data_IF_995434627590
#
_entry.id   IF_995434627590
#
_cell.length_a   1.000
_cell.length_b   1.000
_cell.length_c   1.000
_cell.angle_alpha   90.00
_cell.angle_beta   90.00
_cell.angle_gamma   90.00
#
_symmetry.space_group_name_H-M   'P 1'
#
loop_
_entity.id
_entity.type
_entity.pdbx_description
1 polymer ?
#
# COMPACT_ATOMS: atom_id res chain seq x y z
N UNK A 1 -36.84 -9.34 4.51
CA UNK A 1 -36.84 -8.48 3.42
C UNK A 1 -36.21 -7.38 3.85
N UNK A 2 -34.99 -7.12 2.45
CA UNK A 2 -34.02 -5.33 2.99
C UNK A 2 -35.09 -4.67 2.13
N UNK A 3 -35.63 -3.67 3.69
CA UNK A 3 -36.30 -2.60 2.95
C UNK A 3 -35.83 -1.34 1.94
N UNK A 4 -35.80 -1.35 0.91
CA UNK A 4 -35.10 -0.87 0.00
C UNK A 4 -35.46 0.98 0.73
N UNK A 5 -35.36 1.54 1.53
CA UNK A 5 -35.49 2.87 2.20
C UNK A 5 -34.71 3.78 1.27
N UNK A 6 -35.16 4.68 0.85
CA UNK A 6 -34.14 6.18 0.42
C UNK A 6 -34.59 7.25 1.27
N UNK A 7 -33.04 7.96 1.59
CA UNK A 7 -33.52 9.07 2.28
C UNK A 7 -32.94 10.07 1.57
N UNK A 8 -32.83 9.84 0.23
CA UNK A 8 -32.30 10.95 -1.22
C UNK A 8 -32.81 10.54 -1.94
N UNK A 9 -33.48 11.60 -2.67
CA UNK A 9 -34.35 11.54 -4.26
C UNK A 9 -34.48 12.42 -4.78
N UNK A 10 -34.76 12.39 -6.20
CA UNK A 10 -34.54 13.47 -7.19
C UNK A 10 -36.14 14.30 -7.20
N UNK A 11 -35.53 15.97 -6.68
CA UNK A 11 -36.45 16.87 -7.05
C UNK A 11 -36.10 17.87 -7.48
N UNK A 12 -36.79 18.01 -9.23
CA UNK A 12 -36.93 19.07 -10.00
C UNK A 12 -35.07 19.08 -10.80
N UNK A 13 -35.04 17.61 -10.75
CA UNK A 13 -33.51 17.50 -11.35
C UNK A 13 -32.18 17.32 -10.09
N UNK A 14 -32.24 18.10 -8.95
CA UNK A 14 -31.88 17.78 -8.33
C UNK A 14 -31.85 16.93 -6.87
N UNK A 15 -31.10 16.32 -6.21
CA UNK A 15 -30.93 15.27 -5.08
C UNK A 15 -31.46 16.10 -3.94
N UNK A 16 -32.14 15.60 -3.35
CA UNK A 16 -33.13 16.45 -1.89
C UNK A 16 -33.13 15.79 -1.00
N UNK A 17 -32.77 15.65 0.49
CA UNK A 17 -33.09 14.44 1.61
C UNK A 17 -34.42 14.50 1.72
N UNK A 18 -34.65 13.29 2.88
CA UNK A 18 -35.97 13.06 2.87
C UNK A 18 -37.02 14.63 3.67
N UNK A 19 -35.98 15.24 4.78
CA UNK A 19 -36.46 16.36 5.78
C UNK A 19 -36.94 17.61 4.73
N UNK A 20 -36.39 18.07 3.74
CA UNK A 20 -36.41 19.39 2.81
C UNK A 20 -37.70 19.18 1.89
N UNK A 21 -38.37 17.74 2.36
CA UNK A 21 -39.87 18.03 1.04
C UNK A 21 -40.75 17.97 2.23
N UNK A 22 -42.16 18.12 1.25
CA UNK A 22 -43.24 17.63 2.20
C UNK A 22 -43.63 16.29 1.97
N UNK A 23 -44.82 15.90 3.27
CA UNK A 23 -45.34 14.33 3.62
C UNK A 23 -45.88 13.98 2.34
N UNK A 24 -45.82 12.68 2.06
CA UNK A 24 -46.72 11.85 1.33
C UNK A 24 -46.37 12.04 -0.48
N UNK A 25 -47.49 12.39 -1.16
CA UNK A 25 -47.32 12.60 -3.02
C UNK A 25 -46.82 13.73 -3.44
N UNK A 26 -46.92 14.63 -2.50
CA UNK A 26 -46.90 16.41 -2.36
C UNK A 26 -45.09 16.80 -2.30
N UNK A 27 -44.47 15.24 -2.02
CA UNK A 27 -42.97 15.93 -2.46
C UNK A 27 -42.67 15.97 -3.74
N UNK A 28 -43.41 15.41 -4.55
CA UNK A 28 -43.15 15.61 -5.99
C UNK A 28 -41.59 15.11 -6.57
N UNK A 29 -40.94 14.18 -5.69
CA UNK A 29 -39.95 13.11 -5.84
C UNK A 29 -40.04 12.21 -6.99
N UNK A 30 -38.91 11.78 -7.35
CA UNK A 30 -38.71 10.59 -7.98
C UNK A 30 -37.67 9.78 -8.06
N UNK A 31 -37.46 8.08 -8.24
CA UNK A 31 -36.39 7.61 -7.97
C UNK A 31 -35.26 8.13 -8.90
N UNK A 32 -34.40 8.33 -7.75
CA UNK A 32 -33.22 8.52 -8.95
C UNK A 32 -32.25 7.02 -10.18
N UNK A 33 -32.92 5.77 -9.52
CA UNK A 33 -32.67 4.86 -10.67
C UNK A 33 -33.98 4.95 -11.37
N UNK A 34 -34.84 4.38 -11.01
CA UNK A 34 -35.78 3.93 -11.82
C UNK A 34 -37.02 5.12 -12.73
N UNK A 35 -36.45 6.22 -12.20
CA UNK A 35 -37.82 7.66 -12.75
C UNK A 35 -38.97 7.76 -12.04
N UNK A 36 -39.43 6.26 -11.38
CA UNK A 36 -40.47 6.53 -10.84
C UNK A 36 -40.91 7.23 -9.55
N UNK A 37 -42.55 7.88 -9.24
CA UNK A 37 -43.12 8.84 -8.05
C UNK A 37 -42.60 8.18 -6.71
N UNK A 38 -42.33 9.00 -5.89
CA UNK A 38 -41.59 8.32 -4.62
C UNK A 38 -42.77 8.75 -3.62
N UNK A 39 -43.35 8.37 -2.62
CA UNK A 39 -44.21 9.11 -1.46
C UNK A 39 -43.05 8.95 -0.06
N UNK A 40 -43.12 10.41 0.18
CA UNK A 40 -42.46 10.71 1.38
C UNK A 40 -43.09 10.03 2.81
N UNK A 41 -42.79 9.13 3.39
CA UNK A 41 -42.75 8.35 4.71
C UNK A 41 -42.37 9.10 5.63
N UNK A 42 -43.07 10.03 6.63
CA UNK A 42 -42.84 10.84 7.69
C UNK A 42 -43.26 10.75 8.72
N UNK A 43 -43.67 9.77 9.34
CA UNK A 43 -44.49 9.66 10.42
C UNK A 43 -43.78 9.39 11.37
N UNK A 44 -44.44 9.41 12.69
CA UNK A 44 -43.48 9.09 13.95
C UNK A 44 -43.05 8.50 14.17
N UNK A 45 -43.35 7.01 13.91
CA UNK A 45 -43.07 5.50 14.35
C UNK A 45 -41.90 5.04 13.11
N UNK A 46 -41.52 5.45 12.39
CA UNK A 46 -40.16 5.31 11.87
C UNK A 46 -39.35 6.45 11.03
N UNK A 47 -37.98 5.57 10.64
CA UNK A 47 -37.14 6.44 10.08
C UNK A 47 -37.64 7.56 8.74
N UNK A 48 -37.54 8.64 8.41
CA UNK A 48 -38.03 8.88 7.79
C UNK A 48 -37.55 8.75 6.72
N UNK A 49 -37.89 7.90 5.22
CA UNK A 49 -37.69 7.73 4.01
C UNK A 49 -39.13 7.91 2.74
N UNK A 50 -38.24 7.73 1.59
CA UNK A 50 -38.93 7.46 0.89
C UNK A 50 -39.23 6.02 0.05
N UNK A 51 -40.45 6.08 -0.12
CA UNK A 51 -41.12 4.43 -0.61
C UNK A 51 -41.21 4.60 -2.48
N UNK A 52 -41.68 3.65 -3.40
CA UNK A 52 -41.99 4.02 -4.50
C UNK A 52 -43.59 3.87 -3.88
N UNK A 53 -44.37 4.57 -5.10
CA UNK A 53 -45.92 4.50 -4.83
C UNK A 53 -46.28 3.26 -5.31
N UNK A 54 -45.72 2.67 -6.10
CA UNK A 54 -46.44 1.31 -6.40
C UNK A 54 -46.15 0.03 -5.67
N UNK A 55 -45.08 0.14 -4.77
CA UNK A 55 -44.67 -0.83 -4.10
C UNK A 55 -43.61 -1.75 -4.99
N UNK A 56 -43.18 -1.27 -6.15
CA UNK A 56 -42.22 -1.28 -7.23
C UNK A 56 -41.00 -1.73 -6.25
N UNK A 57 -40.31 -2.55 -6.38
CA UNK A 57 -38.98 -3.51 -5.92
C UNK A 57 -37.75 -2.74 -6.82
N UNK A 58 -37.86 -1.74 -6.89
CA UNK A 58 -36.29 -0.59 -7.07
C UNK A 58 -35.07 -0.79 -6.25
N UNK A 59 -34.46 -2.17 -6.46
CA UNK A 59 -33.13 -2.85 -5.77
C UNK A 59 -31.76 -1.69 -5.85
N UNK A 60 -31.73 -0.91 -7.26
CA UNK A 60 -30.64 0.04 -7.06
C UNK A 60 -31.36 1.54 -6.73
N UNK A 61 -32.83 1.88 -6.13
CA UNK A 61 -32.41 3.21 -5.24
C UNK A 61 -31.56 3.70 -4.81
N UNK A 62 -31.12 2.81 -3.94
CA UNK A 62 -30.30 3.26 -2.69
C UNK A 62 -28.76 3.88 -2.75
N UNK A 63 -28.54 2.22 -4.03
CA UNK A 63 -27.11 3.05 -4.79
C UNK A 63 -26.60 4.02 -5.37
N UNK A 64 -27.40 4.22 -6.48
CA UNK A 64 -27.85 5.47 -7.15
C UNK A 64 -27.93 6.48 -6.57
N UNK A 65 -28.77 6.76 -5.46
CA UNK A 65 -28.66 8.07 -4.31
C UNK A 65 -27.47 8.15 -4.14
N UNK A 66 -26.88 7.42 -3.45
CA UNK A 66 -25.27 7.50 -2.54
C UNK A 66 -24.35 7.60 -3.30
N UNK A 67 -24.17 7.51 -4.52
CA UNK A 67 -22.88 7.34 -6.15
C UNK A 67 -23.49 8.63 -6.11
N UNK A 68 -24.57 9.43 -6.52
CA UNK A 68 -24.87 10.33 -7.06
C UNK A 68 -24.25 11.33 -5.89
N UNK A 69 -24.88 11.63 -4.39
CA UNK A 69 -24.74 12.33 -3.43
C UNK A 69 -23.31 12.44 -3.43
N UNK A 70 -22.32 11.30 -3.29
CA UNK A 70 -20.95 11.37 -3.59
C UNK A 70 -20.29 12.16 -4.47
N UNK A 71 -20.77 11.90 -5.74
CA UNK A 71 -20.52 12.86 -6.76
C UNK A 71 -20.69 14.83 -6.34
N UNK A 72 -21.89 14.50 -6.21
CA UNK A 72 -22.51 16.26 -5.74
C UNK A 72 -21.35 16.68 -4.64
N UNK A 73 -21.02 15.94 -3.90
CA UNK A 73 -20.05 16.06 -2.66
C UNK A 73 -18.63 16.97 -2.99
N UNK A 74 -18.10 16.21 -4.22
CA UNK A 74 -16.96 16.14 -4.80
C UNK A 74 -17.36 17.31 -5.81
N UNK A 75 -17.83 17.76 -6.39
CA UNK A 75 -18.22 18.49 -7.34
C UNK A 75 -18.68 20.44 -6.41
N UNK A 76 -18.92 19.80 -5.70
CA UNK A 76 -19.39 21.06 -4.58
C UNK A 76 -18.05 21.83 -3.68
N UNK A 77 -17.56 20.59 -3.22
CA UNK A 77 -16.02 21.10 -2.23
C UNK A 77 -14.94 21.15 -2.88
N UNK A 78 -14.68 20.33 -4.16
CA UNK A 78 -13.36 20.74 -4.43
C UNK A 78 -11.98 20.47 -4.12
N UNK A 79 -12.20 19.54 -2.99
CA UNK A 79 -11.21 19.39 -1.85
C UNK A 79 -11.36 17.34 -2.03
N UNK A 80 -9.82 16.86 -1.39
CA UNK A 80 -10.22 15.07 -0.74
C UNK A 80 -8.76 15.35 -0.36
N UNK A 81 -9.05 14.71 0.94
CA UNK A 81 -8.16 13.37 1.60
C UNK A 81 -6.92 12.58 0.97
N UNK A 82 -6.37 12.20 0.32
CA UNK A 82 -5.51 11.24 -0.09
C UNK A 82 -4.83 10.31 0.36
N UNK A 83 -4.86 9.13 0.45
CA UNK A 83 -4.17 8.11 0.99
C UNK A 83 -2.74 8.43 0.59
N UNK A 84 -1.81 7.91 1.99
CA UNK A 84 -0.74 7.49 1.16
C UNK A 84 -0.46 6.84 0.33
N UNK A 85 0.85 7.42 -0.58
CA UNK A 85 1.31 6.74 -1.17
C UNK A 85 2.73 5.83 -1.17
N UNK A 86 2.97 3.97 -1.34
CA UNK A 86 3.73 3.20 -1.14
C UNK A 86 3.44 2.42 -2.39
N UNK A 87 5.12 2.14 -2.51
CA UNK A 87 5.57 0.83 -3.17
C UNK A 87 5.74 -0.40 -2.13
N UNK A 88 4.79 -1.19 -2.32
CA UNK A 88 5.00 -3.16 -2.56
C UNK A 88 5.74 -3.76 -2.97
N UNK A 89 6.66 -3.98 -2.49
CA UNK A 89 7.74 -4.98 -3.00
C UNK A 89 7.33 -7.01 -2.25
N UNK A 90 6.93 -8.12 -2.74
CA UNK A 90 6.11 -8.81 -2.26
C UNK A 90 7.47 -9.64 -2.29
N UNK A 91 7.83 -10.86 -1.32
CA UNK A 91 8.61 -11.71 -1.02
C UNK A 91 7.39 -12.88 -1.33
N UNK A 92 7.83 -14.33 -1.32
CA UNK A 92 7.69 -15.58 -1.71
C UNK A 92 6.39 -15.84 -0.44
N UNK A 93 6.73 -15.61 0.86
CA UNK A 93 6.22 -16.12 1.92
C UNK A 93 5.19 -14.58 1.89
N UNK A 94 4.54 -13.99 1.13
CA UNK A 94 3.91 -13.08 1.66
C UNK A 94 3.83 -11.91 2.66
N UNK A 95 5.44 -11.76 2.71
CA UNK A 95 5.74 -10.50 3.71
C UNK A 95 5.63 -9.88 2.55
N UNK A 96 5.56 -8.32 2.65
CA UNK A 96 6.51 -7.86 2.06
C UNK A 96 7.12 -6.26 2.18
N UNK A 97 8.15 -5.25 1.31
CA UNK A 97 8.68 -4.17 1.92
C UNK A 97 7.83 -3.10 1.37
N UNK A 98 7.72 -2.26 2.41
CA UNK A 98 6.66 -1.17 2.10
C UNK A 98 8.26 0.38 1.95
N UNK A 99 7.82 0.58 0.80
CA UNK A 99 8.38 2.03 0.85
C UNK A 99 7.63 2.97 0.40
N UNK A 100 8.23 4.36 1.18
CA UNK A 100 6.57 5.56 1.65
C UNK A 100 7.07 5.85 0.64
N UNK A 101 6.67 6.35 -0.07
CA UNK A 101 6.43 8.04 -1.29
C UNK A 101 6.12 9.12 -0.59
N UNK A 102 4.74 9.20 -0.10
CA UNK A 102 4.42 10.39 0.60
C UNK A 102 2.94 9.82 1.59
N UNK A 103 2.96 10.65 2.52
CA UNK A 103 1.94 10.57 3.39
C UNK A 103 0.37 11.25 2.93
N UNK A 104 -0.50 10.93 3.78
CA UNK A 104 -1.56 11.26 3.50
C UNK A 104 -1.64 12.71 3.46
N UNK A 105 -2.29 13.37 2.22
CA UNK A 105 -2.12 14.71 1.91
C UNK A 105 -3.74 15.38 1.38
N UNK A 106 -4.00 16.23 1.83
CA UNK A 106 -5.19 17.22 0.81
C UNK A 106 -5.06 17.84 -0.10
N UNK A 107 -5.56 17.21 -1.24
CA UNK A 107 -5.85 17.88 -2.44
C UNK A 107 -6.80 18.78 -2.87
N UNK A 108 -6.70 20.00 -3.25
CA UNK A 108 -7.37 20.98 -3.80
C UNK A 108 -7.52 20.62 -4.98
N UNK A 109 -8.94 20.96 -5.67
CA UNK A 109 -9.25 20.65 -6.89
C UNK A 109 -9.77 22.04 -7.62
N UNK A 110 -8.46 22.02 -8.91
CA UNK A 110 -9.19 23.52 -9.57
C UNK A 110 -10.66 23.27 -10.23
N UNK A 111 -10.56 22.02 -10.56
CA UNK A 111 -11.97 21.65 -11.54
C UNK A 111 -12.31 20.14 -11.34
N UNK A 112 -13.61 20.24 -11.40
CA UNK A 112 -13.85 18.36 -11.25
C UNK A 112 -15.50 18.63 -12.74
N UNK A 113 -15.58 17.41 -13.10
CA UNK A 113 -16.37 17.51 -14.61
C UNK A 113 -16.66 15.68 -14.09
N UNK A 114 -18.17 15.58 -14.04
CA UNK A 114 -19.04 13.99 -13.48
C UNK A 114 -18.89 13.25 -14.81
N UNK A 115 -18.43 12.24 -15.06
CA UNK A 115 -19.07 11.44 -16.39
C UNK A 115 -18.88 11.63 -17.72
N UNK A 116 -17.55 12.41 -17.41
CA UNK A 116 -17.16 12.40 -18.80
C UNK A 116 -16.05 11.27 -19.50
N UNK A 117 -16.59 11.07 -20.76
CA UNK A 117 -16.06 9.75 -21.60
C UNK A 117 -14.52 10.05 -21.66
N UNK A 118 -13.60 9.72 -20.98
CA UNK A 118 -11.99 9.65 -21.47
C UNK A 118 -11.60 8.81 -21.91
N UNK A 119 -10.89 9.01 -23.53
CA UNK A 119 -10.43 7.21 -24.20
C UNK A 119 -11.84 6.31 -24.10
N UNK A 120 -11.68 5.03 -23.75
CA UNK A 120 -12.41 3.76 -23.30
C UNK A 120 -13.12 3.96 -22.03
N UNK A 121 -12.61 4.75 -21.21
CA UNK A 121 -13.42 4.99 -19.94
C UNK A 121 -14.02 5.88 -19.91
N UNK A 122 -15.12 5.97 -18.99
CA UNK A 122 -15.98 6.97 -18.05
C UNK A 122 -15.46 6.99 -16.90
N UNK A 123 -14.71 7.54 -16.18
CA UNK A 123 -14.80 7.89 -15.07
C UNK A 123 -15.82 8.55 -14.43
N UNK A 124 -16.73 7.77 -13.11
CA UNK A 124 -17.18 8.45 -11.88
C UNK A 124 -17.15 10.18 -11.80
N UNK A 125 -15.68 10.31 -11.48
CA UNK A 125 -15.83 11.54 -11.19
C UNK A 125 -13.89 12.00 -11.72
N UNK A 126 -13.57 13.23 -12.46
CA UNK A 126 -12.39 13.77 -13.19
C UNK A 126 -12.45 14.97 -12.62
N UNK A 127 -11.56 14.75 -11.46
CA UNK A 127 -10.62 16.03 -10.78
C UNK A 127 -8.78 16.32 -11.36
N UNK A 128 -9.11 17.64 -11.52
CA UNK A 128 -8.03 18.33 -12.27
C UNK A 128 -7.52 18.91 -10.95
N UNK A 129 -6.09 18.95 -11.07
CA UNK A 129 -5.30 20.07 -9.79
C UNK A 129 -3.55 20.29 -10.85
N UNK A 130 -3.80 21.57 -11.15
CA UNK A 130 -3.03 21.75 -12.45
C UNK A 130 -3.19 21.62 -13.41
N UNK A 131 -2.30 20.79 -13.95
CA UNK A 131 -1.98 20.09 -15.21
C UNK A 131 -2.12 18.58 -14.87
N UNK A 132 -2.31 18.18 -14.04
CA UNK A 132 -2.81 16.82 -13.36
C UNK A 132 -4.52 16.01 -13.70
N UNK A 133 -4.58 14.99 -13.92
CA UNK A 133 -5.80 14.39 -13.86
C UNK A 133 -6.01 13.14 -12.23
N UNK A 134 -6.80 13.67 -11.64
CA UNK A 134 -6.99 12.34 -11.05
C UNK A 134 -8.23 11.84 -11.59
N UNK A 135 -8.78 10.68 -11.39
CA UNK A 135 -10.09 9.51 -11.46
C UNK A 135 -10.36 9.42 -9.90
N UNK A 136 -11.68 9.57 -9.94
CA UNK A 136 -12.23 8.94 -8.29
C UNK A 136 -13.66 8.01 -9.09
N UNK A 137 -13.30 6.83 -8.53
CA UNK A 137 -14.80 5.52 -8.81
C UNK A 137 -14.90 5.58 -7.32
N UNK A 138 -16.83 5.46 -7.54
CA UNK A 138 -17.45 5.55 -6.26
C UNK A 138 -17.87 4.17 -6.29
N UNK A 139 -17.17 3.31 -5.08
CA UNK A 139 -18.27 1.61 -5.18
C UNK A 139 -19.23 1.89 -4.10
N UNK A 140 -20.63 1.41 -4.30
CA UNK A 140 -21.29 1.15 -3.64
C UNK A 140 -21.60 -0.49 -3.51
N UNK A 141 -22.13 -1.05 -4.86
CA UNK A 141 -22.12 -2.63 -5.23
C UNK A 141 -21.28 -3.06 -6.08
N UNK A 142 -20.66 -2.34 -6.91
CA UNK A 142 -19.94 -2.85 -8.23
C UNK A 142 -18.52 -2.55 -8.26
N UNK A 143 -17.41 -3.17 -8.02
CA UNK A 143 -16.29 -2.41 -8.01
C UNK A 143 -15.94 -2.62 -9.14
N UNK A 144 -15.15 -1.73 -9.64
CA UNK A 144 -14.16 -1.71 -10.89
C UNK A 144 -13.54 -2.86 -11.45
N UNK A 145 -14.38 -3.26 -12.42
CA UNK A 145 -13.59 -4.73 -13.43
C UNK A 145 -12.26 -4.81 -14.06
N UNK A 146 -11.84 -5.83 -14.66
CA UNK A 146 -10.51 -5.97 -14.74
C UNK A 146 -10.17 -5.09 -15.93
N UNK A 147 -10.99 -4.74 -16.99
CA UNK A 147 -11.16 -4.19 -18.41
C UNK A 147 -11.24 -2.63 -17.93
N UNK A 148 -11.84 -1.93 -16.95
CA UNK A 148 -11.41 -0.63 -16.72
C UNK A 148 -10.27 -0.46 -15.70
N UNK A 149 -9.90 -1.30 -15.09
CA UNK A 149 -8.31 -1.46 -14.77
C UNK A 149 -6.94 -1.41 -15.64
N UNK A 150 -7.63 -2.20 -16.71
CA UNK A 150 -6.43 -2.22 -17.16
C UNK A 150 -6.32 -1.05 -18.31
N UNK A 151 -7.27 -0.72 -18.79
CA UNK A 151 -7.50 0.93 -19.26
C UNK A 151 -6.89 2.05 -18.44
N UNK A 152 -7.46 1.94 -17.36
CA UNK A 152 -6.98 2.84 -16.50
C UNK A 152 -5.40 3.19 -15.95
N UNK A 153 -4.80 1.95 -16.08
CA UNK A 153 -3.28 1.45 -16.17
C UNK A 153 -2.61 2.11 -17.65
N UNK A 154 -3.50 1.55 -18.64
CA UNK A 154 -2.63 2.09 -19.93
C UNK A 154 -2.63 3.59 -20.35
N UNK A 155 -3.80 3.98 -19.89
CA UNK A 155 -3.85 5.86 -19.85
C UNK A 155 -2.49 6.33 -18.75
N UNK A 156 -2.26 5.81 -17.85
CA UNK A 156 -1.36 6.16 -17.14
C UNK A 156 -2.05 7.74 -16.15
N UNK A 157 -2.99 7.37 -15.90
CA UNK A 157 -3.58 8.52 -14.62
C UNK A 157 -4.27 7.79 -13.28
N UNK A 158 -3.85 8.31 -12.69
CA UNK A 158 -3.64 8.30 -11.43
C UNK A 158 -5.30 7.99 -10.86
N UNK A 159 -5.80 7.00 -10.43
CA UNK A 159 -6.90 6.70 -9.84
C UNK A 159 -7.43 5.78 -8.62
N UNK A 160 -8.00 6.79 -7.78
CA UNK A 160 -8.66 6.38 -6.24
C UNK A 160 -10.11 5.82 -6.59
N UNK A 161 -10.48 4.60 -5.86
CA UNK A 161 -11.71 3.73 -5.48
C UNK A 161 -12.11 4.58 -4.04
N UNK A 162 -13.25 5.02 -4.23
CA UNK A 162 -13.75 5.50 -2.43
C UNK A 162 -15.02 4.45 -2.19
N UNK A 163 -14.65 3.35 -1.32
CA UNK A 163 -15.86 2.02 -0.92
C UNK A 163 -16.67 2.99 0.22
N UNK A 164 -17.93 3.04 -0.44
CA UNK A 164 -19.44 3.09 0.03
C UNK A 164 -19.89 2.01 0.62
N UNK A 165 -19.64 0.51 -0.02
CA UNK A 165 -20.35 -0.79 0.17
C UNK A 165 -20.96 -0.71 1.60
N UNK A 166 -20.40 -0.27 2.77
CA UNK A 166 -20.71 -0.89 4.45
C UNK A 166 -20.86 0.49 4.82
N UNK A 167 -21.14 1.67 4.06
CA UNK A 167 -22.03 3.05 4.62
C UNK A 167 -23.14 2.83 4.99
N UNK A 168 -23.42 3.23 5.89
CA UNK A 168 -25.09 3.11 6.69
C UNK A 168 -26.13 3.72 5.92
N UNK A 169 -27.46 3.17 5.64
CA UNK A 169 -28.27 3.72 4.64
C UNK A 169 -28.88 4.89 4.63
N UNK A 170 -28.58 5.38 6.05
CA UNK A 170 -29.34 6.88 7.04
C UNK A 170 -28.08 7.53 6.83
N UNK A 171 -27.23 7.48 6.52
CA UNK A 171 -26.05 8.44 6.60
C UNK A 171 -26.34 9.99 6.20
N UNK A 172 -26.26 10.78 7.01
CA UNK A 172 -26.59 12.40 6.75
C UNK A 172 -25.04 12.70 5.52
N UNK A 173 -25.35 13.86 5.00
CA UNK A 173 -24.81 14.74 4.31
C UNK A 173 -23.42 14.91 4.95
N UNK A 174 -23.56 15.44 5.87
CA UNK A 174 -22.40 15.70 6.96
C UNK A 174 -21.64 14.69 7.55
N UNK A 175 -22.01 13.76 7.47
CA UNK A 175 -21.24 12.49 7.85
C UNK A 175 -20.42 11.46 6.30
N UNK A 176 -20.82 11.66 5.24
CA UNK A 176 -20.53 11.84 3.82
C UNK A 176 -19.47 12.53 3.22
N UNK A 177 -19.59 13.74 4.00
CA UNK A 177 -18.62 14.53 3.66
C UNK A 177 -17.21 14.64 4.44
N UNK A 178 -17.72 13.95 5.75
CA UNK A 178 -16.48 13.93 6.48
C UNK A 178 -15.66 12.45 5.76
N UNK A 179 -16.27 11.58 5.65
CA UNK A 179 -15.45 10.16 4.53
C UNK A 179 -14.78 10.74 3.34
N UNK A 180 -15.63 11.39 2.89
CA UNK A 180 -15.13 11.75 1.16
C UNK A 180 -13.99 13.09 1.29
N UNK A 181 -13.68 13.42 1.94
CA UNK A 181 -13.23 14.89 2.21
C UNK A 181 -11.85 14.76 3.66
N UNK A 182 -12.19 13.90 4.25
CA UNK A 182 -11.12 14.16 5.67
C UNK A 182 -10.82 12.68 6.09
N UNK A 183 -11.27 11.24 5.46
CA UNK A 183 -11.17 9.87 5.87
C UNK A 183 -10.12 9.42 5.01
N UNK A 184 -9.33 8.30 4.87
CA UNK A 184 -8.53 7.89 3.99
C UNK A 184 -9.25 6.20 4.15
N UNK A 185 -10.13 5.78 5.02
CA UNK A 185 -9.73 4.44 5.60
C UNK A 185 -10.85 3.80 4.44
N UNK A 186 -11.72 4.09 3.68
CA UNK A 186 -12.76 4.15 2.45
C UNK A 186 -11.88 4.00 0.96
N UNK A 187 -10.77 4.86 1.08
CA UNK A 187 -10.18 4.96 -0.30
C UNK A 187 -8.64 4.21 -0.35
N UNK A 188 -8.74 3.97 -1.91
CA UNK A 188 -7.61 3.07 -1.94
C UNK A 188 -7.27 3.31 -3.64
N UNK A 189 -6.16 3.55 -3.56
CA UNK A 189 -5.71 2.96 -5.04
C UNK A 189 -5.69 2.33 -5.92
N UNK A 190 -6.37 2.44 -7.34
CA UNK A 190 -6.65 1.23 -8.48
C UNK A 190 -5.00 1.36 -9.18
N UNK A 191 -4.49 2.63 -9.33
CA UNK A 191 -3.73 3.00 -10.06
C UNK A 191 -2.81 4.47 -9.65
N UNK A 192 -1.99 4.35 -9.42
CA UNK A 192 -1.14 5.61 -8.87
C UNK A 192 -0.09 5.46 -9.59
N UNK A 193 0.01 6.92 -10.95
CA UNK A 193 1.30 6.83 -11.83
C UNK A 193 2.57 6.95 -11.03
N UNK A 194 2.53 8.02 -9.91
CA UNK A 194 3.77 8.56 -9.06
C UNK A 194 4.51 6.97 -8.65
N UNK A 195 3.53 6.37 -7.79
CA UNK A 195 4.00 4.81 -7.62
C UNK A 195 4.51 3.97 -8.57
N UNK A 196 3.93 3.84 -9.75
CA UNK A 196 4.54 3.25 -10.80
C UNK A 196 5.55 3.72 -11.36
N UNK A 197 5.87 4.99 -11.24
CA UNK A 197 7.42 5.63 -11.80
C UNK A 197 8.52 5.03 -11.23
N UNK A 198 7.80 5.11 -9.97
CA UNK A 198 9.19 4.67 -8.46
C UNK A 198 9.24 3.25 -8.44
N UNK A 199 8.09 2.57 -8.47
CA UNK A 199 8.57 0.86 -8.96
C UNK A 199 9.51 0.81 -9.67
N UNK A 200 9.26 1.37 -11.14
CA UNK A 200 9.78 1.38 -12.10
C UNK A 200 11.51 1.42 -11.99
N UNK A 201 11.63 2.31 -11.57
CA UNK A 201 12.83 2.95 -10.98
C UNK A 201 13.52 2.21 -10.08
N UNK A 202 13.03 1.63 -9.13
CA UNK A 202 13.69 0.56 -8.06
C UNK A 202 13.94 -0.69 -9.26
N UNK A 203 13.22 -1.49 -10.04
CA UNK A 203 13.46 -2.36 -10.91
C UNK A 203 14.36 -2.27 -11.67
N UNK A 204 14.53 -0.81 -12.37
CA UNK A 204 15.88 -0.79 -13.54
C UNK A 204 17.09 -0.38 -12.66
N UNK A 205 17.21 0.31 -11.31
CA UNK A 205 18.51 0.19 -10.63
C UNK A 205 18.62 -1.44 -9.87
N UNK A 206 17.77 -2.26 -9.93
CA UNK A 206 18.50 -3.51 -9.21
C UNK A 206 19.25 -4.89 -10.11
N UNK A 207 19.50 -5.15 -9.84
CA UNK A 207 21.18 -6.22 -10.66
C UNK A 207 19.98 -7.60 -10.19
N UNK A 208 20.51 -8.59 -10.86
CA UNK A 208 20.08 -9.32 -10.59
C UNK A 208 20.62 -10.89 -10.42
N UNK A 209 20.30 -11.46 -9.24
CA UNK A 209 21.31 -12.50 -8.31
C UNK A 209 20.44 -14.03 -8.60
N UNK A 210 20.94 -14.87 -9.16
CA UNK A 210 20.87 -16.26 -9.20
C UNK A 210 20.96 -16.83 -7.75
N UNK A 211 19.91 -18.06 -7.65
CA UNK A 211 19.79 -18.92 -6.27
C UNK A 211 20.61 -19.85 -6.92
N UNK A 212 21.12 -20.50 -6.03
CA UNK A 212 21.87 -22.01 -5.71
C UNK A 212 21.49 -22.66 -4.51
N UNK A 213 20.50 -23.76 -4.62
CA UNK A 213 19.67 -24.07 -3.08
C UNK A 213 19.28 -22.88 -2.42
N UNK A 214 19.02 -22.70 -1.39
CA UNK A 214 19.02 -21.41 -0.54
C UNK A 214 19.88 -20.33 -0.31
N UNK A 215 20.82 -20.34 -1.22
CA UNK A 215 21.95 -19.49 -1.40
C UNK A 215 22.12 -18.34 -2.34
N UNK A 216 21.81 -17.09 -2.31
CA UNK A 216 22.44 -16.00 -3.18
C UNK A 216 24.02 -15.68 -2.77
N UNK A 217 24.82 -16.44 -3.46
CA UNK A 217 26.38 -16.27 -3.93
C UNK A 217 26.63 -14.48 -4.31
N UNK A 218 27.87 -13.35 -3.81
CA UNK A 218 28.27 -12.56 -4.05
C UNK A 218 27.08 -11.31 -3.60
N UNK A 219 26.38 -11.58 -2.30
CA UNK A 219 25.73 -10.17 -2.14
C UNK A 219 26.73 -8.90 -1.57
N UNK A 220 25.80 -8.22 -2.22
CA UNK A 220 26.49 -6.56 -2.32
C UNK A 220 26.26 -6.12 -0.65
N UNK A 221 25.45 -6.49 0.53
CA UNK A 221 25.50 -5.75 1.42
C UNK A 221 26.83 -6.88 2.37
N UNK A 222 27.02 -7.49 1.78
CA UNK A 222 27.79 -8.96 2.65
C UNK A 222 27.41 -8.98 3.97
N UNK A 223 26.19 -9.50 3.73
CA UNK A 223 25.39 -9.93 5.00
C UNK A 223 25.84 -10.99 5.79
N UNK A 224 26.72 -12.25 5.34
CA UNK A 224 27.19 -13.66 5.43
C UNK A 224 28.68 -13.09 4.60
N UNK A 225 29.64 -14.04 5.39
CA UNK A 225 30.67 -14.16 5.00
C UNK A 225 31.07 -15.77 4.98
N UNK A 226 31.23 -16.45 3.95
CA UNK A 226 32.44 -18.13 4.30
C UNK A 226 33.62 -17.80 4.79
N UNK A 227 34.20 -18.68 5.26
CA UNK A 227 35.41 -19.22 6.10
C UNK A 227 36.80 -18.50 4.77
N UNK A 228 36.31 -18.12 3.25
CA UNK A 228 37.28 -17.91 2.49
C UNK A 228 36.93 -16.27 2.37
N UNK A 229 36.04 -15.66 3.30
CA UNK A 229 36.10 -14.49 3.10
C UNK A 229 34.79 -13.90 1.89
N UNK A 230 34.18 -15.26 1.00
CA UNK A 230 33.15 -14.37 -0.40
C UNK A 230 31.83 -14.24 0.49
N UNK A 231 31.78 -13.10 -0.20
CA UNK A 231 29.91 -12.42 0.82
C UNK A 231 28.90 -13.47 0.03
N UNK A 232 28.11 -13.85 0.95
CA UNK A 232 26.51 -14.75 0.47
C UNK A 232 25.47 -13.90 1.57
N UNK A 233 24.29 -14.34 1.31
CA UNK A 233 22.89 -14.25 1.64
C UNK A 233 22.23 -16.04 1.62
N UNK A 234 21.18 -16.18 2.72
CA UNK A 234 20.34 -17.58 2.69
C UNK A 234 19.22 -16.54 2.08
N UNK A 235 18.69 -16.80 1.24
CA UNK A 235 17.21 -16.76 0.42
C UNK A 235 16.24 -15.84 1.99
N UNK A 236 15.46 -17.15 2.14
CA UNK A 236 14.69 -17.46 3.05
C UNK A 236 14.81 -16.83 4.82
N UNK A 237 16.17 -17.01 4.73
CA UNK A 237 16.67 -15.38 6.42
C UNK A 237 17.03 -14.61 6.01
N UNK A 238 17.60 -14.20 4.94
CA UNK A 238 18.30 -12.81 4.57
C UNK A 238 17.68 -12.08 3.92
N UNK A 239 17.51 -12.62 2.36
CA UNK A 239 16.83 -11.44 1.23
C UNK A 239 15.66 -11.62 1.21
N UNK A 240 14.26 -12.46 2.17
CA UNK A 240 12.96 -12.15 2.15
C UNK A 240 12.79 -10.97 2.73
N UNK A 241 13.72 -10.73 3.64
CA UNK A 241 13.48 -9.32 5.20
C UNK A 241 14.56 -8.48 4.67
N UNK A 242 15.34 -8.63 3.59
CA UNK A 242 16.34 -7.46 3.23
C UNK A 242 15.48 -6.46 2.76
N UNK A 243 16.28 -5.15 3.45
CA UNK A 243 15.53 -3.37 2.60
C UNK A 243 15.79 -3.47 1.23
N UNK A 244 16.87 -4.19 0.78
CA UNK A 244 17.39 -4.33 -1.03
C UNK A 244 17.30 -4.88 -1.79
N UNK A 245 16.22 -6.26 -1.52
CA UNK A 245 15.49 -6.83 -1.98
C UNK A 245 14.26 -6.19 -2.75
N UNK A 246 13.63 -6.24 -3.80
CA UNK A 246 12.87 -5.49 -4.72
C UNK A 246 11.69 -6.71 -5.40
N UNK A 247 12.20 -7.88 -5.88
CA UNK A 247 11.52 -8.59 -6.55
C UNK A 247 12.24 -9.98 -6.72
N UNK A 248 11.19 -11.24 -6.30
CA UNK A 248 11.75 -12.32 -7.03
C UNK A 248 11.54 -13.00 -7.96
N UNK A 249 12.50 -13.64 -8.63
CA UNK A 249 12.83 -14.62 -9.77
C UNK A 249 12.09 -15.89 -9.93
N UNK A 250 11.25 -16.15 -10.84
CA UNK A 250 10.45 -17.36 -11.06
C UNK A 250 10.58 -17.80 -12.06
N UNK A 251 10.31 -19.06 -12.20
CA UNK A 251 10.35 -19.83 -13.64
C UNK A 251 8.57 -19.88 -13.81
N UNK A 252 8.23 -20.43 -14.69
CA UNK A 252 6.64 -20.72 -14.86
C UNK A 252 5.91 -21.19 -14.18
N UNK A 253 6.74 -22.75 -13.57
CA UNK A 253 6.30 -22.91 -12.54
C UNK A 253 5.80 -22.11 -11.17
N UNK A 254 6.22 -21.29 -10.71
CA UNK A 254 6.79 -20.55 -9.59
C UNK A 254 7.65 -21.01 -8.96
N UNK A 255 9.04 -21.68 -9.42
CA UNK A 255 9.94 -22.37 -8.37
C UNK A 255 10.74 -20.62 -8.13
N UNK A 256 11.50 -20.41 -7.31
CA UNK A 256 12.49 -19.41 -6.92
C UNK A 256 14.00 -19.48 -7.39
N UNK A 257 14.23 -18.59 -8.37
CA UNK A 257 15.53 -18.74 -9.51
C UNK A 257 16.56 -17.86 -9.15
N UNK A 258 15.86 -16.68 -8.11
CA UNK A 258 16.99 -15.68 -7.94
C UNK A 258 15.98 -14.64 -7.53
N UNK A 259 17.31 -13.67 -7.26
CA UNK A 259 16.22 -12.43 -7.10
C UNK A 259 16.27 -10.84 -7.47
N UNK A 260 16.29 -9.56 -7.27
CA UNK A 260 16.38 -8.07 -7.91
C UNK A 260 16.78 -7.21 -6.81
N UNK A 261 17.79 -6.67 -6.19
CA UNK A 261 18.41 -6.18 -5.62
C UNK A 261 19.00 -5.28 -5.45
N UNK A 262 18.80 -3.84 -4.92
CA UNK A 262 19.16 -2.26 -5.12
C UNK A 262 20.84 -2.59 -4.08
N UNK A 263 21.33 -3.46 -3.86
CA UNK A 263 21.87 -3.36 -2.70
C UNK A 263 23.57 -2.58 -2.77
N UNK A 264 23.81 -3.28 -4.32
CA UNK A 264 25.25 -2.53 -4.59
C UNK A 264 24.95 -1.20 -5.11
N UNK A 265 24.14 -0.52 -4.85
CA UNK A 265 23.69 0.60 -5.15
C UNK A 265 23.27 1.21 -4.08
N UNK A 266 23.39 0.52 -2.97
CA UNK A 266 22.47 0.48 -1.31
C UNK A 266 21.33 1.45 -1.50
N UNK A 267 20.24 1.13 -2.05
CA UNK A 267 18.94 1.82 -2.76
C UNK A 267 17.74 1.35 -1.54
N UNK A 268 17.60 1.95 -0.58
CA UNK A 268 16.25 0.80 -0.09
C UNK A 268 15.27 2.05 -0.08
N UNK A 269 14.85 2.54 0.13
CA UNK A 269 14.51 3.81 0.19
C UNK A 269 14.06 5.49 -0.86
N UNK A 270 12.82 5.89 -0.76
CA UNK A 270 12.97 7.45 -2.03
C UNK A 270 14.09 8.51 -1.83
N UNK A 271 14.58 8.53 -0.12
CA UNK A 271 15.48 9.71 -0.03
C UNK A 271 16.60 9.05 0.04
N UNK A 272 17.58 7.94 -0.20
CA UNK A 272 18.06 7.49 -1.15
C UNK A 272 19.16 8.15 -2.56
N UNK A 273 17.67 8.34 -3.07
CA UNK A 273 18.16 8.53 -4.59
C UNK A 273 19.03 10.16 -4.04
N UNK A 274 18.47 11.00 -3.01
CA UNK A 274 19.36 12.04 -3.28
C UNK A 274 20.74 12.07 -2.14
N UNK A 275 21.03 10.97 -1.96
CA UNK A 275 22.15 10.84 -0.74
C UNK A 275 23.57 10.32 -2.20
N UNK A 276 25.06 10.95 -1.73
CA UNK A 276 26.02 10.04 -2.62
C UNK A 276 25.97 8.55 -2.18
N UNK A 277 26.38 7.78 -2.72
CA UNK A 277 26.86 6.34 -3.06
C UNK A 277 27.82 6.11 -1.73
N UNK A 278 28.53 7.38 -1.44
CA UNK A 278 29.47 6.84 0.26
C UNK A 278 28.68 7.23 1.50
N UNK A 279 27.70 8.11 1.47
CA UNK A 279 26.35 8.20 2.56
C UNK A 279 25.63 7.41 2.29
N UNK A 280 25.39 6.37 1.31
CA UNK A 280 24.31 4.94 1.13
C UNK A 280 25.22 4.17 1.93
N UNK A 281 26.71 3.87 1.46
CA UNK A 281 27.40 3.00 1.95
C UNK A 281 27.56 3.05 3.96
N UNK A 282 28.14 4.34 4.15
CA UNK A 282 27.75 4.43 5.34
C UNK A 282 26.93 4.44 6.32
N UNK A 283 25.61 4.41 5.73
CA UNK A 283 24.62 3.78 6.57
C UNK A 283 24.01 2.68 6.42
N UNK A 284 24.37 1.95 5.48
CA UNK A 284 24.55 0.74 5.43
C UNK A 284 25.15 -0.59 5.98
N UNK A 285 26.69 -0.27 6.27
CA UNK A 285 27.38 -0.47 7.05
C UNK A 285 27.35 -0.40 8.63
N UNK A 286 26.82 0.71 8.80
CA UNK A 286 26.03 0.65 10.18
C UNK A 286 25.10 -0.06 10.69
N UNK A 287 23.87 0.06 10.12
CA UNK A 287 23.11 -1.14 10.30
C UNK A 287 23.45 -2.71 10.16
N UNK A 288 24.47 -2.78 9.26
CA UNK A 288 25.04 -4.06 9.08
C UNK A 288 26.00 -4.85 10.41
N UNK A 289 26.64 -3.57 11.07
CA UNK A 289 27.55 -3.28 11.74
C UNK A 289 26.70 -3.96 13.59
N UNK A 290 25.81 -3.15 13.40
CA UNK A 290 24.47 -2.94 14.58
C UNK A 290 23.91 -4.57 14.71
N UNK A 291 23.46 -5.07 13.57
CA UNK A 291 22.73 -6.48 13.10
C UNK A 291 23.89 -7.30 13.73
N UNK A 292 25.14 -7.34 13.35
CA UNK A 292 25.97 -8.39 13.52
C UNK A 292 26.29 -8.52 15.17
N UNK A 293 26.29 -7.34 15.83
CA UNK A 293 26.53 -7.26 17.32
C UNK A 293 25.38 -7.59 18.37
N UNK A 294 23.95 -7.19 17.44
CA UNK A 294 23.04 -8.40 17.95
C UNK A 294 23.01 -9.61 17.93
N UNK A 295 23.27 -10.23 16.87
CA UNK A 295 23.61 -11.73 16.40
C UNK A 295 24.89 -12.17 17.91
N UNK A 296 25.84 -11.40 18.30
CA UNK A 296 26.69 -11.59 19.06
C UNK A 296 26.18 -11.72 20.04
N UNK A 297 25.09 -11.10 21.06
CA UNK A 297 24.27 -10.63 22.36
C UNK A 297 23.51 -12.04 22.17
N UNK A 298 22.90 -12.34 21.08
CA UNK A 298 22.24 -13.62 21.32
C UNK A 298 23.33 -15.01 21.31
N UNK A 299 24.68 -14.84 21.36
CA UNK A 299 25.08 -15.90 21.32
C UNK A 299 25.31 -16.33 19.80
N UNK A 300 25.19 -16.01 18.77
CA UNK A 300 24.70 -16.31 16.99
C UNK A 300 26.29 -15.69 16.59
N UNK A 301 27.05 -16.57 15.82
CA UNK A 301 27.69 -16.36 15.05
C UNK A 301 27.05 -15.14 13.83
N UNK A 302 27.78 -13.91 13.77
CA UNK A 302 27.36 -12.63 13.05
C UNK A 302 27.61 -13.08 11.31
N UNK A 303 28.29 -14.33 11.00
CA UNK A 303 29.04 -14.54 9.55
C UNK A 303 28.05 -15.77 9.27
N UNK A 304 27.45 -16.80 9.88
CA UNK A 304 26.38 -17.44 9.46
C UNK A 304 25.48 -18.32 10.12
N UNK A 305 25.24 -17.52 11.49
CA UNK A 305 23.97 -17.43 12.23
C UNK A 305 24.07 -19.06 13.13
N UNK A 306 25.10 -19.50 13.19
CA UNK A 306 25.18 -20.77 14.22
C UNK A 306 25.39 -20.32 15.40
N UNK A 307 24.99 -21.48 16.09
CA UNK A 307 26.00 -20.97 18.13
C UNK A 307 26.99 -20.80 17.47
N UNK A 308 27.74 -19.88 18.81
CA UNK A 308 28.97 -19.39 19.58
C UNK A 308 29.19 -20.23 20.78
N UNK A 309 30.16 -21.42 20.23
CA UNK A 309 30.57 -22.15 21.82
C UNK A 309 31.58 -21.69 22.55
N UNK A 310 31.81 -21.46 23.45
CA UNK A 310 33.23 -20.95 24.76
C UNK A 310 33.84 -21.99 24.60
N UNK A 311 35.71 -21.35 24.35
CA UNK A 311 36.22 -22.42 24.39
C UNK A 311 37.76 -22.02 24.94
N UNK A 312 38.68 -22.62 25.77
CA UNK A 312 39.67 -22.07 26.06
C UNK A 312 40.55 -22.20 25.74
N UNK A 313 41.90 -21.37 25.39
CA UNK A 313 42.68 -21.83 24.66
C UNK A 313 43.91 -20.82 25.38
N UNK A 314 44.94 -20.75 24.33
CA UNK A 314 46.44 -20.51 24.94
C UNK A 314 46.70 -19.30 25.82
N UNK A 315 46.12 -18.31 25.34
CA UNK A 315 45.31 -16.91 25.62
C UNK A 315 44.17 -16.59 26.74
N UNK A 316 43.76 -17.59 26.79
CA UNK A 316 42.43 -16.83 27.67
C UNK A 316 41.08 -17.63 26.73
N UNK A 317 39.99 -16.96 27.76
CA UNK A 317 38.67 -17.53 26.85
C UNK A 317 38.48 -16.82 26.08
N UNK A 318 37.67 -17.69 24.62
CA UNK A 318 37.11 -17.06 23.30
C UNK A 318 36.11 -17.69 23.16
N UNK A 319 35.30 -17.23 22.25
CA UNK A 319 34.05 -18.00 21.59
C UNK A 319 34.32 -18.30 20.07
N UNK A 320 33.69 -19.31 19.52
CA UNK A 320 34.14 -19.71 18.40
C UNK A 320 33.01 -20.19 17.93
N UNK A 321 32.52 -19.70 16.38
CA UNK A 321 32.04 -20.68 15.89
C UNK A 321 32.03 -22.04 15.89
N UNK A 322 30.20 -22.71 16.25
CA UNK A 322 30.12 -24.17 15.82
C UNK A 322 30.23 -24.88 15.15
N UNK A 323 30.46 -24.56 13.74
CA UNK A 323 30.31 -24.49 12.13
C UNK A 323 31.76 -23.92 12.04
N UNK A 324 32.75 -24.25 12.32
CA UNK A 324 34.24 -24.05 12.02
C UNK A 324 34.90 -24.46 11.22
N UNK A 325 34.36 -25.71 10.59
CA UNK A 325 34.59 -26.05 9.51
C UNK A 325 34.06 -25.30 8.20
N UNK A 326 33.40 -24.79 8.38
CA UNK A 326 32.74 -23.93 7.44
C UNK A 326 32.75 -22.32 7.53
N UNK A 327 33.40 -21.62 8.76
CA UNK A 327 33.20 -20.78 9.13
C UNK A 327 34.21 -20.62 10.73
N UNK A 328 35.48 -19.84 10.37
CA UNK A 328 36.03 -19.69 11.52
C UNK A 328 36.00 -18.28 12.21
N UNK A 329 35.04 -17.61 12.20
CA UNK A 329 35.07 -16.42 13.04
C UNK A 329 34.76 -17.03 14.55
N UNK A 330 35.65 -16.06 15.34
CA UNK A 330 36.18 -16.16 16.81
C UNK A 330 36.23 -14.92 17.02
N UNK A 331 35.76 -14.51 18.59
CA UNK A 331 35.63 -13.44 19.09
C UNK A 331 36.43 -13.96 20.76
N UNK A 332 36.97 -12.98 21.36
CA UNK A 332 37.57 -12.63 22.66
C UNK A 332 36.48 -11.20 23.66
N UNK A 333 36.57 -11.24 24.36
CA UNK A 333 36.01 -9.54 25.45
C UNK A 333 37.32 -9.59 26.23
N UNK A 334 38.09 -8.21 25.90
CA UNK A 334 38.89 -7.83 26.78
C UNK A 334 38.28 -7.59 28.40
N UNK A 335 39.10 -7.91 29.31
CA UNK A 335 38.81 -8.10 30.70
C UNK A 335 38.89 -7.13 31.30
N UNK A 336 39.95 -6.32 31.01
CA UNK A 336 39.91 -4.61 31.44
C UNK A 336 38.91 -3.40 31.11
N UNK A 337 38.93 -3.38 29.24
CA UNK A 337 38.23 -2.57 29.08
C UNK A 337 36.33 -2.75 28.44
N UNK A 338 36.06 -4.26 28.68
CA UNK A 338 35.16 -4.78 27.88
C UNK A 338 34.98 -4.93 26.58
N UNK A 339 36.08 -4.38 25.67
CA UNK A 339 35.71 -4.51 24.13
C UNK A 339 35.85 -6.09 23.70
N UNK A 340 35.18 -5.93 22.42
CA UNK A 340 35.16 -7.00 21.64
C UNK A 340 36.69 -7.04 20.79
N UNK A 341 37.26 -7.96 20.74
CA UNK A 341 38.47 -8.30 20.09
C UNK A 341 38.14 -9.52 19.07
N UNK A 342 37.79 -9.20 17.73
CA UNK A 342 37.25 -10.37 16.39
C UNK A 342 38.27 -10.32 15.88
N UNK A 343 38.66 -11.74 15.61
CA UNK A 343 39.38 -12.42 14.35
C UNK A 343 39.40 -11.48 13.42
N UNK A 344 38.13 -11.77 12.64
CA UNK A 344 37.89 -10.54 11.64
C UNK A 344 37.04 -9.42 11.87
N UNK A 345 37.10 -8.03 10.87
CA UNK A 345 36.25 -6.72 11.20
C UNK A 345 34.62 -7.44 10.90
N UNK A 346 33.85 -6.76 11.87
CA UNK A 346 32.44 -7.30 11.61
C UNK A 346 32.31 -6.00 10.48
N UNK A 347 32.38 -5.35 9.92
CA UNK A 347 32.53 -4.51 8.91
C UNK A 347 33.27 -5.05 7.38
#
# INVERSE_FOLDING_TARGET
>A
MIKNNLIYALKDGKLTHISEVESGLNCACICPSCGESLVAKKGNRMIHHFAHKANSECIYGYQTSLHLLAKDILLEEKRILLPKVQINFYAHDGSHKEVEISNEKFLELDNVVLEKKQGEIIPDVIAYCGNKKLYIEIYVTHKIDDNKRNRIIKDDVSTIEIDLSEVDRYISKDMLKKILLEETAQKQWIYNSVENKWYKKFINDADSFEMKGSRINNCPIRTRVDKHGNPYAVFIKDCIYCEYCVDVIRDQEGFNLGIKCTGAKRISEISDYSKTINERIAISNQKLYEMRIEDLSKGLCPFCLTELVKRVGKYGVFYACSNYSYCNFTYSIDEETGELKCKYQLL
#
